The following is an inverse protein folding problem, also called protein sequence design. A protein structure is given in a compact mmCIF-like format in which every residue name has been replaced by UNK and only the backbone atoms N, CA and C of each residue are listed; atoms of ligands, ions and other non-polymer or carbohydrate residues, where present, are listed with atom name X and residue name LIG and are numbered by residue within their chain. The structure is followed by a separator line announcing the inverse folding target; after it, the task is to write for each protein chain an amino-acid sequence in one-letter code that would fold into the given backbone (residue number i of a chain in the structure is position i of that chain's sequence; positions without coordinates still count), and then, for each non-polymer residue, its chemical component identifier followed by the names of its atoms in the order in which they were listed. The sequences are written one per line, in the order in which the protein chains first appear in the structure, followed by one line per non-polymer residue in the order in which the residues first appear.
data_IF_150095276523
#
_entry.id   IF_150095276523
#
_cell.length_a   1.000
_cell.length_b   1.000
_cell.length_c   1.000
_cell.angle_alpha   90.00
_cell.angle_beta   90.00
_cell.angle_gamma   90.00
#
_symmetry.space_group_name_H-M   'P 1'
#
loop_
_entity.id
_entity.type
_entity.pdbx_description
1 polymer ?
#
# COMPACT_ATOMS: atom_id res chain seq x y z
N UNK A 1 -21.75 16.73 -23.80
CA UNK A 1 -20.67 16.26 -24.51
C UNK A 1 -19.83 16.44 -24.08
N UNK A 2 -18.77 15.60 -22.94
CA UNK A 2 -17.19 15.37 -23.10
C UNK A 2 -16.98 14.53 -24.19
N UNK A 3 -16.35 15.21 -25.09
CA UNK A 3 -15.23 14.00 -26.10
C UNK A 3 -14.20 13.08 -25.17
N UNK A 4 -15.02 11.78 -25.54
CA UNK A 4 -14.10 10.72 -25.47
C UNK A 4 -12.47 10.84 -26.04
N UNK A 5 -11.62 12.07 -25.29
CA UNK A 5 -10.18 11.57 -25.50
C UNK A 5 -10.19 10.23 -25.34
N UNK A 6 -9.49 9.59 -25.82
CA UNK A 6 -8.86 7.90 -25.47
C UNK A 6 -8.53 8.23 -24.19
N UNK A 7 -8.40 8.12 -23.03
CA UNK A 7 -8.22 7.75 -22.27
C UNK A 7 -7.23 6.64 -21.59
N UNK A 8 -6.23 6.53 -21.64
CA UNK A 8 -5.29 5.25 -21.29
C UNK A 8 -5.23 5.21 -19.49
N UNK A 9 -6.18 4.69 -19.45
CA UNK A 9 -6.28 4.07 -17.99
C UNK A 9 -6.05 2.75 -17.50
N UNK A 10 -5.34 2.50 -16.32
CA UNK A 10 -4.80 1.66 -15.64
C UNK A 10 -5.63 1.43 -14.23
N UNK A 11 -6.27 0.50 -14.06
CA UNK A 11 -6.59 0.47 -12.86
C UNK A 11 -6.74 -1.30 -11.85
N UNK A 12 -6.50 -1.26 -10.91
CA UNK A 12 -5.85 -2.41 -10.05
C UNK A 12 -6.17 -2.87 -8.39
N UNK A 13 -6.73 -3.55 -8.12
CA UNK A 13 -7.01 -3.51 -6.67
C UNK A 13 -5.67 -4.73 -5.83
N UNK A 14 -5.80 -4.43 -4.90
CA UNK A 14 -4.91 -4.72 -4.17
C UNK A 14 -5.88 -5.07 -2.66
N UNK A 15 -5.32 -6.48 -1.99
CA UNK A 15 -5.88 -6.07 -0.60
C UNK A 15 -4.95 -7.06 0.48
N UNK A 16 -4.69 -6.60 1.61
CA UNK A 16 -3.91 -7.05 2.60
C UNK A 16 -4.77 -7.15 3.96
N UNK A 17 -4.49 -8.32 4.82
CA UNK A 17 -4.85 -8.90 6.26
C UNK A 17 -3.66 -8.94 7.27
N UNK A 18 -4.07 -7.86 7.97
CA UNK A 18 -2.90 -8.22 9.18
C UNK A 18 -3.54 -8.46 10.27
N UNK A 19 -2.69 -9.31 11.12
CA UNK A 19 -2.42 -10.22 12.19
C UNK A 19 -2.28 -9.42 13.19
N UNK A 20 -2.65 -9.75 14.79
CA UNK A 20 -1.81 -9.13 16.09
C UNK A 20 -0.59 -9.35 16.27
N UNK A 21 -0.18 -10.26 15.71
CA UNK A 21 1.23 -10.68 16.49
C UNK A 21 2.11 -9.76 14.87
N UNK A 22 1.64 -8.77 13.75
CA UNK A 22 1.90 -8.14 13.04
C UNK A 22 2.27 -8.09 11.54
N UNK A 23 2.24 -9.99 11.49
CA UNK A 23 2.01 -10.39 10.17
C UNK A 23 1.41 -9.85 9.02
N UNK A 24 1.83 -9.76 7.71
CA UNK A 24 0.67 -9.49 6.82
C UNK A 24 0.58 -10.44 6.04
N UNK A 25 -0.49 -10.34 5.27
CA UNK A 25 -0.85 -11.77 4.26
C UNK A 25 -1.70 -11.19 2.99
N UNK A 26 -1.03 -11.73 2.16
CA UNK A 26 -2.06 -10.99 0.56
C UNK A 26 -3.18 -11.98 0.26
N UNK A 27 -4.28 -11.24 0.07
CA UNK A 27 -5.62 -11.71 0.09
C UNK A 27 -6.28 -12.54 -1.34
N UNK A 28 -5.17 -12.00 -1.81
CA UNK A 28 -5.21 -11.83 -3.42
C UNK A 28 -4.21 -13.01 -4.22
N UNK A 29 -3.08 -13.12 -3.35
CA UNK A 29 -2.11 -14.39 -3.89
C UNK A 29 -2.58 -15.60 -3.43
N UNK A 30 -2.27 -16.40 -4.33
CA UNK A 30 -2.72 -18.34 -4.02
C UNK A 30 -2.01 -18.55 -2.97
N UNK A 31 -2.75 -19.25 -2.15
CA UNK A 31 -1.70 -20.26 -1.13
C UNK A 31 -0.49 -20.96 -1.40
N UNK A 32 -0.57 -20.96 -2.58
CA UNK A 32 1.12 -21.76 -3.39
C UNK A 32 1.77 -21.16 -3.63
N UNK A 33 1.43 -19.48 -3.89
CA UNK A 33 2.94 -18.20 -4.49
C UNK A 33 2.55 -17.30 -3.56
N UNK A 34 2.66 -17.74 -2.09
CA UNK A 34 2.85 -16.46 -0.79
C UNK A 34 3.96 -15.87 -0.71
N UNK A 35 4.16 -15.15 -1.74
CA UNK A 35 6.03 -14.06 -1.41
C UNK A 35 5.68 -13.32 -0.19
N UNK A 36 6.95 -13.51 0.44
CA UNK A 36 7.63 -12.54 1.61
C UNK A 36 7.22 -11.15 1.38
N UNK A 37 6.44 -10.60 2.07
CA UNK A 37 5.74 -9.09 1.77
C UNK A 37 6.95 -7.89 2.58
N UNK A 38 7.46 -7.40 1.81
CA UNK A 38 8.62 -6.46 2.60
C UNK A 38 8.17 -5.24 2.00
N UNK A 39 8.33 -3.63 3.07
CA UNK A 39 8.28 -2.48 2.63
C UNK A 39 9.41 -1.82 1.98
N UNK A 40 9.03 -1.47 1.00
CA UNK A 40 10.07 -0.61 0.31
C UNK A 40 9.26 0.67 -0.13
N UNK A 41 10.50 1.47 0.46
CA UNK A 41 10.22 2.84 -0.08
C UNK A 41 11.10 3.16 -1.11
N UNK A 42 10.16 4.11 -2.23
CA UNK A 42 10.81 4.50 -3.49
C UNK A 42 10.52 5.83 -3.38
N UNK A 43 11.47 6.87 -3.51
CA UNK A 43 11.40 8.17 -3.88
C UNK A 43 10.00 8.95 -4.33
N UNK A 44 9.79 8.01 -6.01
CA UNK A 44 8.76 8.26 -7.07
C UNK A 44 7.67 7.88 -6.74
N UNK A 45 7.42 6.68 -6.27
CA UNK A 45 6.38 5.71 -6.19
C UNK A 45 5.58 5.76 -4.39
N UNK A 46 6.58 6.64 -3.62
CA UNK A 46 6.69 6.53 -2.17
C UNK A 46 6.53 5.13 -1.24
N UNK A 47 5.58 4.93 -0.37
CA UNK A 47 5.78 3.45 0.15
C UNK A 47 5.11 2.64 -0.42
N UNK A 48 5.64 1.21 -0.86
CA UNK A 48 5.62 0.14 -1.40
C UNK A 48 5.33 -1.10 -0.94
N UNK A 49 5.24 -2.33 -0.55
CA UNK A 49 4.67 -3.48 -0.05
C UNK A 49 5.51 -4.26 -1.42
N UNK A 50 6.27 -4.84 -1.53
CA UNK A 50 7.17 -5.53 -2.28
C UNK A 50 6.35 -7.05 -2.44
N UNK A 51 6.30 -7.81 -2.87
CA UNK A 51 5.42 -8.76 -3.19
C UNK A 51 4.13 -8.90 -3.18
N UNK A 52 3.70 -8.03 -2.89
CA UNK A 52 2.04 -7.60 -2.69
C UNK A 52 1.10 -7.96 -4.27
N UNK A 53 0.51 -8.41 -4.69
CA UNK A 53 -0.58 -9.11 -5.49
C UNK A 53 -1.60 -7.98 -6.45
N UNK A 54 -1.39 -7.30 -7.55
CA UNK A 54 -3.18 -6.35 -7.54
C UNK A 54 -3.10 -7.41 -8.94
N UNK A 55 -4.30 -7.11 -9.14
CA UNK A 55 -5.03 -7.14 -9.42
C UNK A 55 -5.90 -6.43 -10.26
N UNK A 56 -5.71 -6.06 -11.93
CA UNK A 56 -6.39 -5.15 -13.17
C UNK A 56 -7.97 -5.90 -12.91
N UNK A 57 -8.71 -4.51 -12.92
CA UNK A 57 -10.14 -4.81 -12.88
C UNK A 57 -10.38 -3.69 -14.00
N UNK A 58 -11.30 -4.01 -14.50
CA UNK A 58 -11.93 -2.54 -15.61
C UNK A 58 -13.11 -2.23 -15.58
N UNK A 59 -14.14 -2.60 -13.98
CA UNK A 59 -15.35 -1.76 -13.57
C UNK A 59 -15.30 -1.62 -12.31
N UNK A 60 -16.21 -1.31 -11.56
CA UNK A 60 -16.18 -1.03 -10.19
C UNK A 60 -17.02 -1.98 -9.57
N UNK A 61 -18.14 -2.67 -10.27
CA UNK A 61 -18.74 -4.10 -9.92
C UNK A 61 -17.37 -4.91 -9.97
N UNK A 62 -16.38 -4.96 -10.80
CA UNK A 62 -15.41 -6.53 -10.66
C UNK A 62 -14.14 -5.99 -9.34
N UNK A 63 -14.36 -4.59 -9.12
CA UNK A 63 -13.14 -4.43 -8.08
C UNK A 63 -14.42 -4.57 -6.47
N UNK A 64 -15.78 -4.16 -6.76
CA UNK A 64 -16.36 -4.51 -5.53
C UNK A 64 -16.53 -6.26 -5.75
N UNK A 65 -16.87 -6.97 -6.30
CA UNK A 65 -16.77 -8.87 -6.12
C UNK A 65 -15.50 -8.96 -5.80
N UNK A 66 -13.92 -8.66 -5.70
CA UNK A 66 -12.87 -8.76 -5.67
C UNK A 66 -12.98 -8.61 -4.36
N UNK A 67 -13.34 -7.59 -3.59
CA UNK A 67 -13.19 -6.70 -2.38
C UNK A 67 -14.20 -7.96 -1.34
N UNK A 68 -15.66 -8.36 -1.62
CA UNK A 68 -16.34 -9.25 -0.90
C UNK A 68 -15.79 -10.59 -1.17
N UNK A 69 -15.44 -11.42 -1.77
CA UNK A 69 -15.19 -12.58 -1.92
C UNK A 69 -13.85 -12.69 -0.99
N UNK A 70 -12.69 -11.48 -0.82
CA UNK A 70 -11.65 -10.90 -0.22
C UNK A 70 -11.93 -11.03 1.41
N UNK A 71 -12.98 -10.60 1.58
CA UNK A 71 -13.87 -10.10 2.65
C UNK A 71 -14.19 -11.42 3.40
N UNK A 72 -14.55 -12.45 2.52
CA UNK A 72 -15.15 -14.04 2.91
C UNK A 72 -13.93 -14.88 3.48
N UNK A 73 -12.88 -14.57 2.77
CA UNK A 73 -11.83 -14.85 2.66
C UNK A 73 -10.77 -14.91 3.98
N UNK A 74 -10.62 -12.91 4.47
CA UNK A 74 -10.31 -13.03 5.46
C UNK A 74 -11.14 -13.54 6.60
N UNK A 75 -12.55 -13.57 6.88
CA UNK A 75 -13.21 -14.06 7.69
C UNK A 75 -12.74 -15.74 7.99
N UNK A 76 -12.86 -16.66 7.07
CA UNK A 76 -12.89 -17.96 7.44
C UNK A 76 -11.01 -17.56 7.52
N UNK A 77 -10.12 -17.51 7.32
CA UNK A 77 -8.60 -17.30 6.99
C UNK A 77 -7.99 -17.07 8.27
N UNK A 78 -8.78 -15.72 9.72
CA UNK A 78 -8.60 -15.88 10.53
C UNK A 78 -9.90 -16.79 11.70
N UNK A 79 -10.45 -17.06 11.26
CA UNK A 79 -11.56 -18.26 12.02
C UNK A 79 -11.67 -17.16 13.07
N UNK A 80 -11.34 -17.72 14.58
CA UNK A 80 -12.05 -16.81 15.76
C UNK A 80 -11.05 -15.44 16.38
N UNK A 81 -9.84 -15.41 15.19
CA UNK A 81 -9.15 -14.30 15.79
C UNK A 81 -9.43 -13.10 14.24
N UNK A 82 -10.70 -13.43 14.19
CA UNK A 82 -11.29 -12.26 12.62
C UNK A 82 -11.19 -11.14 13.08
N UNK A 83 -11.82 -11.03 14.91
CA UNK A 83 -12.46 -9.78 15.33
C UNK A 83 -10.97 -9.35 15.59
N UNK A 84 -9.90 -9.65 15.55
CA UNK A 84 -8.24 -8.79 16.17
C UNK A 84 -7.66 -8.82 14.48
N UNK A 85 -8.24 -9.04 13.39
CA UNK A 85 -7.37 -8.88 12.32
C UNK A 85 -7.78 -7.70 11.77
N UNK A 86 -6.43 -6.59 11.19
CA UNK A 86 -7.03 -5.44 10.21
C UNK A 86 -7.29 -6.24 9.01
N UNK A 87 -7.62 -5.16 8.22
CA UNK A 87 -7.73 -5.05 6.42
C UNK A 87 -6.85 -3.52 5.68
N UNK A 88 -6.77 -4.02 4.74
CA UNK A 88 -6.29 -2.79 3.47
C UNK A 88 -6.76 -3.42 2.44
N UNK A 89 -7.39 -2.77 2.16
CA UNK A 89 -8.31 -2.75 0.38
C UNK A 89 -7.96 -1.39 -0.35
N UNK A 90 -6.64 -1.11 -1.40
CA UNK A 90 -6.49 -0.97 -2.32
C UNK A 90 -6.52 -0.78 -3.42
N UNK A 91 -7.59 0.65 -3.88
CA UNK A 91 -7.56 0.66 -5.32
C UNK A 91 -6.64 1.32 -6.18
N UNK A 92 -5.75 1.18 -6.98
CA UNK A 92 -4.68 2.24 -7.72
C UNK A 92 -5.51 2.87 -8.91
N UNK A 93 -5.38 4.09 -9.39
CA UNK A 93 -5.60 4.50 -10.51
C UNK A 93 -4.79 4.89 -10.99
N UNK A 94 -4.21 4.68 -12.15
CA UNK A 94 -3.21 5.52 -13.49
C UNK A 94 -3.92 5.89 -14.27
N UNK A 95 -3.57 7.13 -15.01
CA UNK A 95 -4.01 7.68 -16.32
C UNK A 95 -2.55 8.59 -16.86
N UNK A 96 -2.60 8.08 -18.34
CA UNK A 96 -1.72 8.60 -18.85
C UNK A 96 -2.29 10.55 -19.32
N UNK A 97 -1.11 10.93 -19.09
CA UNK A 97 -2.09 12.38 -19.53
C UNK A 97 -1.80 12.76 -21.31
N UNK A 98 -0.51 12.47 -21.49
CA UNK A 98 0.04 12.85 -23.16
C UNK A 98 -0.23 11.29 -23.62
N UNK A 99 -1.06 10.21 -24.12
CA UNK A 99 -0.89 8.65 -24.63
C UNK A 99 0.04 9.21 -26.14
N UNK A 100 -0.13 9.62 -26.47
CA UNK A 100 0.54 10.21 -28.09
C UNK A 100 1.65 10.24 -27.55
N UNK A 101 3.02 10.92 -26.55
CA UNK A 101 4.02 10.86 -26.80
C UNK A 101 4.88 9.59 -25.88
N UNK A 102 6.12 9.45 -26.30
CA UNK A 102 6.86 8.36 -26.12
C UNK A 102 6.90 8.41 -24.56
N UNK A 103 7.16 10.15 -24.44
CA UNK A 103 7.57 10.30 -22.40
C UNK A 103 6.59 10.85 -21.48
N UNK A 104 5.41 10.26 -21.86
CA UNK A 104 3.86 10.68 -21.46
C UNK A 104 4.32 9.86 -19.90
N UNK A 105 3.59 11.59 -19.29
CA UNK A 105 3.74 11.41 -17.90
C UNK A 105 2.48 10.49 -17.33
N UNK A 106 2.36 10.24 -16.50
CA UNK A 106 1.34 8.68 -15.96
C UNK A 106 0.92 9.79 -14.58
N UNK A 107 -0.32 10.45 -14.27
CA UNK A 107 -0.75 10.36 -12.79
C UNK A 107 -1.02 9.15 -11.67
N UNK A 108 -0.64 9.52 -10.75
CA UNK A 108 -0.76 7.91 -9.94
C UNK A 108 -2.02 8.59 -9.19
N UNK A 109 -3.14 7.69 -9.15
CA UNK A 109 -3.68 8.04 -7.48
C UNK A 109 -4.52 6.53 -7.03
N UNK A 110 -4.71 6.57 -5.13
CA UNK A 110 -4.70 5.53 -4.63
C UNK A 110 -6.06 5.49 -3.76
N UNK A 111 -6.71 5.09 -3.65
CA UNK A 111 -7.81 5.10 -2.52
C UNK A 111 -7.31 3.80 -1.62
N UNK A 112 -7.50 3.83 -0.28
CA UNK A 112 -7.20 2.91 0.72
C UNK A 112 -8.42 2.97 1.84
N UNK A 113 -8.59 1.45 2.08
CA UNK A 113 -10.14 1.41 2.90
C UNK A 113 -9.74 0.76 3.96
N UNK A 114 -8.91 1.12 5.17
CA UNK A 114 -8.13 0.80 6.39
C UNK A 114 -9.69 0.12 7.13
N UNK A 115 -9.58 -1.23 7.60
CA UNK A 115 -10.47 -1.86 8.41
C UNK A 115 -9.58 -2.18 9.60
N UNK A 116 -10.13 -1.32 10.46
CA UNK A 116 -8.83 -1.68 11.75
C UNK A 116 -9.78 -2.42 12.76
N UNK A 117 -9.12 -3.53 13.13
CA UNK A 117 -9.62 -3.92 14.26
C UNK A 117 -8.81 -3.77 15.88
N UNK A 118 -9.89 -3.94 17.30
CA UNK A 118 -9.61 -3.62 17.93
C UNK A 118 -10.73 -2.62 18.82
N UNK A 119 -10.47 -1.69 19.69
CA UNK A 119 -10.90 -0.86 20.37
C UNK A 119 -9.95 0.30 20.83
N UNK A 120 -10.50 1.75 20.79
CA UNK A 120 -9.93 2.91 21.69
C UNK A 120 -9.07 2.91 22.58
N UNK A 121 -10.04 2.06 23.50
CA UNK A 121 -9.30 1.67 24.79
C UNK A 121 -8.76 0.39 25.49
N UNK A 122 -7.45 0.55 26.03
CA UNK A 122 -6.42 -0.69 26.27
C UNK A 122 -7.02 -1.36 27.23
N UNK A 123 -8.94 -1.26 27.94
CA UNK A 123 -9.24 -2.61 28.45
C UNK A 123 -10.36 -2.80 27.32
N UNK A 124 -10.19 -2.61 25.90
CA UNK A 124 -11.02 -3.47 24.96
C UNK A 124 -10.39 -5.22 25.18
N UNK A 125 -11.55 -5.86 25.01
CA UNK A 125 -11.18 -7.34 25.02
C UNK A 125 -10.46 -7.80 23.40
N UNK A 126 -10.77 -7.34 22.31
CA UNK A 126 -10.58 -6.98 21.10
C UNK A 126 -8.97 -6.89 20.69
N UNK A 127 -8.38 -6.25 22.08
CA UNK A 127 -7.58 -5.15 22.06
C UNK A 127 -7.09 -4.10 21.59
N UNK A 128 -6.08 -3.16 21.79
CA UNK A 128 -5.65 -2.09 21.44
C UNK A 128 -5.49 -1.95 19.69
N UNK A 129 -6.62 -1.01 19.36
CA UNK A 129 -6.64 -0.71 17.77
C UNK A 129 -4.74 -0.54 17.32
N UNK A 130 -4.27 -0.65 16.36
CA UNK A 130 -3.36 -0.49 15.68
C UNK A 130 -3.39 1.32 15.38
N UNK A 131 -4.09 2.12 15.30
CA UNK A 131 -4.06 3.54 14.90
C UNK A 131 -3.88 4.14 16.36
N UNK A 132 -4.69 3.74 17.71
CA UNK A 132 -3.81 4.05 18.90
C UNK A 132 -2.42 4.15 19.23
N UNK A 133 -1.78 2.97 18.93
CA UNK A 133 -0.55 3.11 18.65
C UNK A 133 0.54 3.73 17.92
N UNK A 134 -0.30 4.42 16.30
CA UNK A 134 0.44 4.84 15.89
C UNK A 134 0.24 6.82 16.04
N UNK A 135 -0.82 6.52 16.46
CA UNK A 135 -1.53 8.25 17.25
C UNK A 135 -0.08 8.46 18.60
N UNK A 136 -0.20 7.40 19.44
CA UNK A 136 0.21 7.70 20.93
C UNK A 136 1.48 7.82 20.94
N UNK A 137 2.26 7.27 19.93
CA UNK A 137 3.87 7.14 19.92
C UNK A 137 4.60 9.27 19.79
N UNK A 138 4.78 8.91 21.02
CA UNK A 138 6.10 10.19 20.77
C UNK A 138 7.22 9.62 20.03
N UNK A 139 7.91 10.23 19.50
CA UNK A 139 9.00 10.23 18.16
C UNK A 139 10.25 8.80 18.44
N UNK A 140 10.02 8.46 19.32
CA UNK A 140 11.36 7.60 20.15
C UNK A 140 10.63 5.66 20.76
N UNK A 141 10.48 5.04 19.42
CA UNK A 141 10.77 3.36 19.63
C UNK A 141 10.20 2.73 18.43
N UNK A 142 11.98 2.05 17.80
CA UNK A 142 11.27 1.32 17.04
C UNK A 142 9.93 0.77 16.32
N UNK A 143 9.35 1.42 15.44
CA UNK A 143 7.78 0.82 14.56
C UNK A 143 8.38 0.39 13.24
N UNK A 144 9.55 0.06 13.12
CA UNK A 144 9.80 -0.01 11.67
C UNK A 144 10.07 -1.40 11.25
N UNK A 145 8.86 -2.32 12.16
CA UNK A 145 9.10 -3.82 11.53
C UNK A 145 7.63 -3.92 11.38
N UNK A 146 6.40 -3.68 11.45
CA UNK A 146 5.37 -3.44 11.01
C UNK A 146 4.53 -2.58 9.96
N UNK A 147 4.75 -3.56 8.79
CA UNK A 147 3.45 -3.08 7.81
C UNK A 147 2.49 -2.23 7.72
N UNK A 148 2.09 -2.67 8.73
CA UNK A 148 0.34 -1.44 9.08
C UNK A 148 0.74 -0.75 9.66
N UNK A 149 1.32 -0.56 10.61
CA UNK A 149 1.70 0.62 11.58
C UNK A 149 2.51 2.31 10.66
N UNK A 150 3.35 1.23 9.61
CA UNK A 150 4.39 2.45 8.64
C UNK A 150 3.01 2.64 7.23
N UNK A 151 2.18 1.74 7.03
CA UNK A 151 1.15 2.30 6.03
C UNK A 151 0.06 3.24 6.75
N UNK A 152 -0.17 3.01 8.08
CA UNK A 152 -1.06 3.94 8.69
C UNK A 152 -0.72 5.32 9.47
N UNK A 153 0.54 5.37 9.26
CA UNK A 153 1.76 6.76 9.61
C UNK A 153 1.72 7.44 8.23
N UNK A 154 2.09 6.51 6.89
CA UNK A 154 1.81 7.27 5.63
C UNK A 154 0.34 7.53 5.33
N UNK A 155 -0.70 7.09 5.95
CA UNK A 155 -1.93 7.77 5.67
C UNK A 155 -2.40 8.69 6.52
N UNK A 156 -1.74 9.20 7.89
CA UNK A 156 -1.96 10.11 8.34
C UNK A 156 -1.22 11.36 8.52
N UNK A 157 0.37 11.21 8.39
CA UNK A 157 0.81 12.37 7.86
C UNK A 157 1.90 12.61 6.39
N UNK A 158 1.20 11.40 5.38
CA UNK A 158 1.72 11.43 4.09
C UNK A 158 1.23 12.56 2.88
N UNK A 159 1.41 12.44 1.47
CA UNK A 159 1.08 12.34 0.77
C UNK A 159 -0.64 11.93 0.45
N UNK A 160 -1.75 12.42 1.12
CA UNK A 160 -2.86 11.35 1.75
C UNK A 160 -4.35 12.59 1.94
N UNK A 161 -5.26 12.46 1.47
CA UNK A 161 -6.79 12.78 2.06
C UNK A 161 -7.04 12.07 2.95
N UNK A 162 -7.25 12.35 4.07
CA UNK A 162 -7.64 11.24 5.51
C UNK A 162 -9.29 11.57 6.08
N UNK A 163 -9.94 10.45 5.88
CA UNK A 163 -10.94 10.72 6.81
C UNK A 163 -10.85 9.25 7.97
N UNK A 164 -11.21 10.15 9.25
CA UNK A 164 -11.88 8.64 10.04
C UNK A 164 -13.31 8.67 10.41
N UNK A 165 -13.62 7.16 10.24
CA UNK A 165 -14.84 7.14 10.73
C UNK A 165 -14.88 6.28 11.68
N UNK A 166 -15.21 6.60 12.56
CA UNK A 166 -15.41 5.62 14.08
C UNK A 166 -16.85 5.51 14.45
N UNK A 167 -16.92 4.61 14.22
CA UNK A 167 -18.35 3.78 14.52
C UNK A 167 -18.68 3.26 16.13
N UNK A 168 -19.31 3.90 17.12
CA UNK A 168 -19.48 4.36 18.58
C UNK A 168 -21.06 3.32 18.65
N UNK A 169 -20.87 2.47 19.66
CA UNK A 169 -22.41 1.39 20.10
C UNK A 169 -22.77 3.01 21.07
N UNK A 170 -23.90 2.85 21.07
CA UNK A 170 -24.44 3.84 22.16
C UNK A 170 -24.54 3.04 23.53
N UNK A 171 -25.02 1.84 23.44
CA UNK A 171 -25.56 1.06 24.40
C UNK A 171 -24.31 1.00 25.90
N UNK A 172 -23.24 1.62 25.50
CA UNK A 172 -22.12 1.14 26.44
C UNK A 172 -22.27 2.03 28.00
N UNK A 173 -22.63 0.76 28.67
CA UNK A 173 -22.93 1.31 29.92
C UNK A 173 -21.97 2.01 31.06
N UNK A 174 -20.94 0.97 30.78
CA UNK A 174 -19.77 1.04 31.70
C UNK A 174 -18.27 0.82 31.26
N UNK A 175 -18.24 1.51 30.02
CA UNK A 175 -17.06 1.37 28.93
C UNK A 175 -16.10 2.25 28.81
N UNK A 176 -15.00 2.49 29.33
CA UNK A 176 -13.91 3.90 28.48
C UNK A 176 -13.86 3.86 27.45
N UNK A 177 -14.55 3.43 26.79
CA UNK A 177 -14.17 2.51 24.77
C UNK A 177 -14.96 3.98 24.29
N UNK A 178 -15.65 4.59 24.58
CA UNK A 178 -16.78 5.99 23.79
C UNK A 178 -15.69 7.39 24.03
N UNK A 179 -15.00 7.46 25.57
CA UNK A 179 -14.19 8.72 25.57
C UNK A 179 -13.20 8.45 24.97
N UNK A 180 -12.77 6.76 25.12
CA UNK A 180 -11.21 7.22 24.51
C UNK A 180 -11.43 7.03 22.59
N UNK A 181 -12.54 6.92 22.39
CA UNK A 181 -12.83 6.86 20.66
C UNK A 181 -12.93 8.26 20.43
N UNK A 182 -13.39 9.25 21.46
CA UNK A 182 -13.90 10.41 20.97
C UNK A 182 -12.43 11.76 21.56
N UNK A 183 -11.42 10.79 22.28
CA UNK A 183 -9.96 11.44 22.50
C UNK A 183 -9.28 11.12 21.45
N UNK A 184 -8.80 9.54 20.55
CA UNK A 184 -8.61 9.59 19.61
C UNK A 184 -8.88 10.25 18.67
N UNK A 185 -10.57 10.60 17.86
CA UNK A 185 -10.86 11.09 17.11
C UNK A 185 -10.08 12.57 16.90
N UNK A 186 -10.00 13.63 18.01
CA UNK A 186 -9.57 14.70 18.08
C UNK A 186 -8.38 14.36 18.43
N UNK A 187 -7.28 13.44 18.12
CA UNK A 187 -5.99 13.82 18.36
C UNK A 187 -5.57 13.27 16.89
N UNK A 188 -6.40 12.11 15.90
CA UNK A 188 -6.38 12.16 14.41
C UNK A 188 -6.37 13.80 13.66
N UNK A 189 -7.38 14.00 14.15
CA UNK A 189 -8.16 15.18 13.49
C UNK A 189 -7.32 16.39 13.69
N UNK A 190 -6.08 16.59 14.61
CA UNK A 190 -4.94 17.44 14.43
C UNK A 190 -3.63 17.15 13.67
N UNK A 191 -4.24 16.18 13.18
CA UNK A 191 -2.61 15.61 12.11
C UNK A 191 -3.28 16.50 10.70
N UNK A 192 -2.25 16.72 10.23
CA UNK A 192 -1.81 17.53 8.96
C UNK A 192 -1.26 16.96 7.79
N UNK A 193 -2.17 16.55 6.47
CA UNK A 193 -1.84 15.85 5.48
C UNK A 193 -1.38 16.90 4.81
N UNK A 194 -0.51 16.64 3.70
CA UNK A 194 -0.35 17.59 2.37
C UNK A 194 -0.40 16.67 1.14
N UNK A 195 -1.93 17.04 0.73
CA UNK A 195 -2.13 16.18 -0.40
C UNK A 195 -1.38 17.11 -1.83
N UNK A 196 -0.81 16.37 -2.83
CA UNK A 196 -0.22 16.78 -3.69
C UNK A 196 -0.47 15.73 -5.06
N UNK A 197 -0.80 16.27 -6.12
CA UNK A 197 -1.06 15.06 -7.28
C UNK A 197 0.12 14.63 -7.79
N UNK A 198 0.17 12.92 -7.42
CA UNK A 198 1.21 12.38 -7.81
C UNK A 198 1.79 12.04 -9.43
N UNK A 199 2.34 12.47 -10.08
CA UNK A 199 2.63 13.04 -11.48
C UNK A 199 3.92 12.19 -11.48
N UNK A 200 4.00 11.58 -12.64
CA UNK A 200 5.83 10.87 -12.67
C UNK A 200 5.69 10.40 -14.00
N UNK A 201 6.87 10.60 -14.88
CA UNK A 201 7.44 9.80 -16.12
C UNK A 201 7.97 8.56 -15.96
N UNK A 202 7.34 7.61 -16.34
CA UNK A 202 7.88 6.23 -16.20
C UNK A 202 9.46 6.48 -17.14
N UNK A 203 9.55 6.61 -18.53
CA UNK A 203 10.47 6.32 -19.42
C UNK A 203 11.77 7.48 -18.61
N UNK A 204 11.43 8.52 -18.35
CA UNK A 204 12.76 9.25 -17.73
C UNK A 204 13.14 8.88 -16.75
N UNK A 205 12.24 8.59 -15.56
CA UNK A 205 12.96 7.62 -14.60
C UNK A 205 13.75 6.76 -14.83
N UNK A 206 13.56 5.67 -15.76
CA UNK A 206 13.87 4.32 -15.74
C UNK A 206 15.38 5.28 -16.92
N UNK A 207 15.02 5.81 -17.67
CA UNK A 207 16.47 6.37 -18.14
C UNK A 207 17.52 7.56 -17.10
N UNK A 208 17.21 8.04 -15.90
CA UNK A 208 17.62 8.48 -14.74
C UNK A 208 18.27 7.70 -13.85
N UNK A 209 17.42 6.46 -13.72
CA UNK A 209 18.20 5.50 -13.50
C UNK A 209 19.66 5.03 -13.70
N UNK A 210 19.21 4.63 -14.70
CA UNK A 210 20.33 3.90 -16.06
C UNK A 210 21.43 4.91 -15.54
N UNK A 211 20.83 6.10 -15.90
CA UNK A 211 22.20 7.11 -16.45
C UNK A 211 23.52 7.23 -14.51
N UNK A 212 22.67 7.30 -13.44
CA UNK A 212 22.99 7.08 -12.04
C UNK A 212 24.07 6.12 -11.87
N UNK A 213 23.26 4.47 -12.48
CA UNK A 213 24.19 3.38 -12.56
C UNK A 213 25.70 3.14 -13.00
N UNK A 214 25.40 3.84 -14.39
CA UNK A 214 26.43 4.19 -15.34
C UNK A 214 27.58 5.33 -14.41
N UNK A 215 27.21 6.54 -14.03
CA UNK A 215 27.90 6.90 -13.24
C UNK A 215 28.55 6.62 -12.09
N UNK A 216 28.00 6.07 -10.91
CA UNK A 216 28.47 5.58 -10.17
C UNK A 216 29.10 4.45 -10.34
N UNK A 217 29.19 3.92 -11.51
CA UNK A 217 29.98 2.90 -11.66
C UNK A 217 31.37 3.16 -12.52
N UNK A 218 31.30 4.05 -12.94
CA UNK A 218 32.23 4.83 -13.33
C UNK A 218 33.22 5.95 -12.48
N UNK A 219 32.53 6.25 -11.68
CA UNK A 219 33.42 6.58 -10.30
C UNK A 219 33.58 5.59 -9.34
N UNK A 220 33.29 4.62 -8.98
CA UNK A 220 34.03 3.20 -8.68
C UNK A 220 35.07 2.52 -9.13
N UNK A 221 35.19 2.84 -10.65
CA UNK A 221 36.05 2.42 -11.87
C UNK A 221 37.42 3.36 -11.28
N UNK A 222 37.46 4.38 -10.99
CA UNK A 222 38.37 5.44 -11.00
C UNK A 222 39.03 5.96 -9.66
N UNK A 223 38.06 5.09 -8.77
CA UNK A 223 38.09 5.60 -7.18
C UNK A 223 39.39 4.24 -6.63
N UNK A 224 39.20 2.99 -7.53
CA UNK A 224 40.23 2.09 -7.17
C UNK A 224 40.16 1.24 -5.78
N UNK A 225 39.60 1.86 -5.21
CA UNK A 225 38.66 1.46 -3.80
C UNK A 225 36.97 0.83 -4.06
N UNK A 226 36.88 -0.49 -3.35
CA UNK A 226 35.56 -0.85 -3.42
C UNK A 226 35.04 -0.06 -1.78
N UNK A 227 34.37 1.31 -2.38
CA UNK A 227 33.87 1.85 -1.20
C UNK A 227 32.41 1.31 -0.86
N UNK A 228 32.20 0.16 0.26
CA UNK A 228 31.21 -0.77 0.59
C UNK A 228 29.90 0.77 0.62
N UNK A 229 29.92 1.91 0.99
CA UNK A 229 29.43 2.97 0.23
C UNK A 229 28.86 2.86 -1.20
N UNK A 230 29.21 2.86 -2.11
CA UNK A 230 28.68 2.74 -3.22
C UNK A 230 28.33 1.75 -3.79
N UNK A 231 28.95 0.16 -3.36
CA UNK A 231 28.45 -1.22 -3.70
C UNK A 231 27.10 -1.25 -2.94
N UNK A 232 26.24 -0.26 -1.28
CA UNK A 232 24.82 -0.85 -0.93
C UNK A 232 24.18 0.90 -2.04
N UNK A 233 25.05 1.68 -2.52
CA UNK A 233 24.34 2.50 -3.56
C UNK A 233 23.24 2.21 -4.69
N UNK A 234 24.84 1.01 -5.21
CA UNK A 234 24.32 0.58 -6.85
C UNK A 234 23.50 -0.66 -6.56
N UNK A 235 23.03 -1.46 -5.39
CA UNK A 235 22.50 -2.05 -5.27
C UNK A 235 20.83 -1.62 -5.10
N UNK A 236 20.64 -0.50 -4.29
CA UNK A 236 19.58 0.38 -3.86
C UNK A 236 19.37 1.05 -5.53
N UNK A 237 20.00 1.69 -6.04
CA UNK A 237 19.62 2.13 -7.45
C UNK A 237 18.98 0.37 -8.62
N UNK A 238 19.61 -0.07 -8.31
CA UNK A 238 19.15 -1.45 -9.15
C UNK A 238 18.31 -2.25 -8.62
N UNK A 239 17.47 -2.29 -7.48
CA UNK A 239 16.31 -2.02 -6.64
C UNK A 239 15.23 -1.09 -7.33
N UNK A 240 15.56 -0.29 -7.61
CA UNK A 240 14.86 0.93 -7.66
C UNK A 240 14.58 0.85 -9.18
N UNK A 241 15.44 0.64 -10.12
CA UNK A 241 15.17 0.16 -11.33
C UNK A 241 14.42 -1.00 -11.74
N UNK A 242 14.38 -2.55 -10.74
CA UNK A 242 13.85 -3.17 -10.91
C UNK A 242 12.07 -3.21 -11.11
N UNK A 243 11.95 -2.26 -9.36
CA UNK A 243 10.76 -1.50 -9.33
C UNK A 243 9.60 -0.90 -10.47
N UNK A 244 10.46 0.25 -10.62
CA UNK A 244 9.88 0.76 -11.83
C UNK A 244 9.43 0.65 -12.99
N UNK A 245 10.46 -0.55 -13.40
CA UNK A 245 10.49 -1.85 -14.23
C UNK A 245 8.96 -2.33 -14.52
N UNK A 246 9.15 -3.14 -13.14
CA UNK A 246 8.05 -4.08 -12.52
C UNK A 246 6.54 -2.61 -12.65
N UNK A 247 5.99 -1.95 -12.57
CA UNK A 247 4.96 -0.53 -12.78
C UNK A 247 4.54 -0.84 -14.32
N UNK A 248 5.21 -1.43 -15.50
CA UNK A 248 4.85 -1.76 -16.85
C UNK A 248 3.72 -2.06 -16.91
N UNK A 249 2.18 -1.29 -17.34
CA UNK A 249 0.89 -1.85 -17.47
C UNK A 249 0.81 -3.50 -18.12
N UNK A 250 1.36 -3.57 -19.38
CA UNK A 250 1.45 -4.83 -19.70
C UNK A 250 1.97 -5.71 -18.85
N UNK A 251 3.03 -6.31 -17.85
CA UNK A 251 3.59 -6.79 -17.37
C UNK A 251 1.92 -7.15 -16.05
N UNK A 252 1.91 -6.52 -15.46
CA UNK A 252 0.89 -5.92 -14.64
C UNK A 252 -0.81 -6.87 -15.15
N UNK A 253 -0.99 -6.38 -16.30
CA UNK A 253 -2.01 -7.04 -16.93
C UNK A 253 -1.77 -8.25 -17.09
N UNK A 254 -0.68 -9.01 -17.34
CA UNK A 254 -0.55 -10.54 -17.58
C UNK A 254 -0.19 -11.17 -16.07
N UNK A 255 0.21 -10.66 -15.04
CA UNK A 255 0.29 -10.91 -13.73
C UNK A 255 -1.36 -11.17 -13.50
N UNK A 256 -1.70 -10.46 -13.68
CA UNK A 256 -3.27 -9.72 -12.82
C UNK A 256 -3.87 -11.15 -13.54
N UNK A 257 -3.67 -11.49 -15.28
CA UNK A 257 -4.73 -12.48 -15.63
C UNK A 257 -4.09 -13.98 -15.14
N UNK A 258 -2.91 -14.40 -14.55
CA UNK A 258 -2.52 -14.92 -13.87
C UNK A 258 -3.37 -15.29 -12.68
N UNK A 259 -3.17 -14.36 -11.93
CA UNK A 259 -3.77 -14.91 -10.51
C UNK A 259 -5.60 -14.90 -10.54
N UNK A 260 -6.06 -14.34 -11.74
CA UNK A 260 -7.79 -14.73 -11.85
C UNK A 260 -7.63 -15.40 -12.47
N UNK A 261 -6.62 -16.37 -13.15
CA UNK A 261 -6.57 -17.51 -13.94
C UNK A 261 -6.81 -18.76 -12.70
N UNK A 262 -6.14 -18.79 -11.74
CA UNK A 262 -5.98 -19.58 -10.59
C UNK A 262 -7.44 -19.32 -9.71
N UNK A 263 -7.63 -18.44 -9.33
CA UNK A 263 -9.14 -17.91 -8.15
C UNK A 263 -10.64 -18.58 -9.12
N UNK A 264 -10.26 -18.47 -10.29
CA UNK A 264 -11.71 -19.48 -11.74
C UNK A 264 -11.90 -20.74 -11.29
N UNK A 265 -10.82 -21.42 -10.92
CA UNK A 265 -10.75 -23.18 -10.80
C UNK A 265 -11.57 -23.36 -9.53
N UNK A 266 -13.18 -24.26 -9.57
CA UNK A 266 -13.54 -24.79 -8.82
C UNK A 266 -13.44 -25.86 -8.05
N UNK A 267 -12.72 -25.76 -7.54
CA UNK A 267 -12.55 -26.78 -6.60
C UNK A 267 -14.45 -28.10 -6.01
#
# INVERSE_FOLDING_TARGET
MLSQENEELFISVSYLQFYPDGSAVDLLSSKADRQTLKLVAHDILGNLVGGLSEVCVCSAEEAYALYETCSERLKANAGSISSRCSGLFSVTVEQKLHPEEVESEVCRSRLQLFRLAGGASRTDLRGVSPLVKVVEQTPCEATSDKILSFLLNDALTGNSRTTLIYCIQPRGLLDDETPSALALAQKVRNLVTKATVNRWCPRATVQKIRNDIVDLRTEMMSEGESDVHNTFRLAELTQNLQIVKNQCWEKRREESKKIKGITQVPS
#
